data_IF_706967910150
#
_entry.id   IF_706967910150
#
_cell.length_a   1.000
_cell.length_b   1.000
_cell.length_c   1.000
_cell.angle_alpha   90.00
_cell.angle_beta   90.00
_cell.angle_gamma   90.00
#
_symmetry.space_group_name_H-M   'P 1'
#
loop_
_entity.id
_entity.type
_entity.pdbx_description
1 polymer ?
#
# COMPACT_ATOMS: atom_id res chain seq x y z
N UNK A 1 5.60 -4.96 -10.13
CA UNK A 1 4.33 -5.95 -10.05
C UNK A 1 3.29 -5.46 -10.77
N UNK A 2 3.12 -6.48 -12.11
CA UNK A 2 1.84 -6.15 -12.60
C UNK A 2 0.35 -6.96 -12.29
N UNK A 3 1.07 -8.39 -11.83
CA UNK A 3 -0.41 -9.02 -11.40
C UNK A 3 0.12 -10.23 -10.67
N UNK A 4 -0.40 -10.98 -9.65
CA UNK A 4 0.01 -12.24 -9.08
C UNK A 4 -0.05 -12.16 -7.99
N UNK A 5 0.16 -13.29 -7.35
CA UNK A 5 0.48 -13.52 -5.85
C UNK A 5 2.17 -13.15 -5.35
N UNK A 6 1.96 -12.62 -4.39
CA UNK A 6 3.26 -12.67 -3.20
C UNK A 6 3.33 -12.88 -1.76
N UNK A 7 3.94 -14.16 -1.89
CA UNK A 7 4.15 -15.02 -0.53
C UNK A 7 5.02 -13.89 0.17
N UNK A 8 4.26 -13.95 1.47
CA UNK A 8 5.43 -12.82 2.52
C UNK A 8 5.34 -13.33 4.19
N UNK A 9 5.96 -13.63 4.94
CA UNK A 9 6.05 -13.95 5.83
C UNK A 9 5.16 -14.03 6.96
N UNK A 10 3.93 -13.12 6.59
CA UNK A 10 2.71 -13.11 7.73
C UNK A 10 1.36 -12.87 7.03
N UNK A 11 1.46 -14.26 5.42
CA UNK A 11 0.10 -13.96 4.49
C UNK A 11 0.60 -13.73 3.04
N UNK A 12 -0.60 -13.37 2.39
CA UNK A 12 -0.06 -13.06 0.94
C UNK A 12 -0.84 -12.44 -0.09
N UNK A 13 0.31 -11.42 -0.67
CA UNK A 13 -0.65 -9.94 -1.35
C UNK A 13 -0.96 -10.52 -2.84
N UNK A 14 -2.42 -10.55 -3.07
CA UNK A 14 -2.78 -10.84 -4.29
C UNK A 14 -2.80 -9.63 -4.86
N UNK A 15 -2.08 -9.45 -6.08
CA UNK A 15 -2.29 -7.97 -7.02
C UNK A 15 -3.11 -8.60 -8.63
N UNK A 16 -3.87 -7.89 -9.08
CA UNK A 16 -4.89 -7.87 -10.29
C UNK A 16 -5.33 -6.39 -11.07
N UNK A 17 -4.88 -6.44 -12.25
CA UNK A 17 -5.61 -5.08 -13.12
C UNK A 17 -6.59 -5.50 -12.69
N UNK A 18 -7.50 -3.62 -12.91
CA UNK A 18 -8.73 -3.93 -13.08
C UNK A 18 -9.42 -2.76 -13.73
N UNK A 19 -10.41 -2.41 -14.23
CA UNK A 19 -10.76 -1.29 -14.74
C UNK A 19 -12.09 -0.37 -14.21
N UNK A 20 -12.14 -0.95 -12.87
CA UNK A 20 -13.40 -0.15 -12.04
C UNK A 20 -12.31 -0.56 -10.79
N UNK A 21 -12.93 0.15 -9.75
CA UNK A 21 -12.33 0.55 -8.29
C UNK A 21 -13.54 1.20 -7.63
N UNK A 22 -13.72 0.73 -5.79
CA UNK A 22 -14.43 0.91 -4.99
C UNK A 22 -13.95 1.74 -4.10
N UNK A 23 -15.18 2.10 -2.70
CA UNK A 23 -14.01 2.38 -1.82
C UNK A 23 -13.42 0.99 -1.20
N UNK A 24 -11.86 1.03 -0.51
CA UNK A 24 -11.74 0.20 -0.09
C UNK A 24 -12.63 -0.88 1.87
N UNK A 25 -12.82 -2.21 1.37
CA UNK A 25 -13.44 -2.84 3.06
C UNK A 25 -12.40 -1.65 4.21
N UNK A 26 -10.70 -2.32 3.85
CA UNK A 26 -10.28 -1.69 5.00
C UNK A 26 -8.83 -1.87 4.60
N UNK A 27 -7.88 -1.11 5.60
CA UNK A 27 -6.54 -1.30 5.03
C UNK A 27 -5.90 -2.27 4.27
N UNK A 28 -6.36 -3.26 3.87
CA UNK A 28 -5.99 -4.73 3.52
C UNK A 28 -6.17 -4.81 2.13
N UNK A 29 -7.39 -3.71 1.44
CA UNK A 29 -7.63 -4.03 0.25
C UNK A 29 -7.28 -2.50 -0.55
N UNK A 30 -6.59 -2.20 -1.66
CA UNK A 30 -6.05 -0.95 -2.04
C UNK A 30 -6.30 -0.99 -3.43
N UNK A 31 -6.68 -0.20 -4.35
CA UNK A 31 -6.83 0.86 -5.12
C UNK A 31 -6.24 1.84 -5.47
N UNK A 32 -5.11 1.19 -6.50
CA UNK A 32 -3.99 2.05 -6.92
C UNK A 32 -3.47 2.51 -8.49
N UNK A 33 -3.81 3.94 -9.06
CA UNK A 33 -3.66 4.44 -10.19
C UNK A 33 -2.22 3.79 -10.80
N UNK A 34 -2.53 2.48 -11.19
CA UNK A 34 -1.13 2.00 -12.14
C UNK A 34 -0.45 3.00 -13.13
N UNK A 35 -1.48 3.03 -14.09
CA UNK A 35 -0.64 4.19 -14.82
C UNK A 35 0.40 5.77 -14.25
N UNK A 36 0.06 6.06 -13.22
CA UNK A 36 0.59 7.02 -12.36
C UNK A 36 1.84 6.58 -11.89
N UNK A 37 2.12 4.73 -11.42
CA UNK A 37 3.39 4.69 -10.45
C UNK A 37 4.64 5.00 -11.30
N UNK A 38 5.27 4.46 -10.63
CA UNK A 38 6.50 4.71 -11.18
C UNK A 38 6.93 2.65 -11.28
N UNK A 39 7.93 2.62 -12.51
CA UNK A 39 7.64 1.77 -12.90
C UNK A 39 8.58 0.59 -12.13
N UNK A 40 9.16 0.57 -11.03
CA UNK A 40 10.07 0.14 -10.58
C UNK A 40 9.52 0.02 -8.99
N UNK A 41 8.42 -1.21 -9.10
CA UNK A 41 7.46 -1.66 -7.83
C UNK A 41 8.10 -2.92 -6.96
N UNK A 42 8.51 -2.62 -6.26
CA UNK A 42 8.69 -3.68 -5.05
C UNK A 42 7.68 -4.11 -3.79
N UNK A 43 7.39 -5.69 -4.10
CA UNK A 43 6.90 -6.04 -2.32
C UNK A 43 8.20 -5.78 -1.54
N UNK A 44 7.83 -5.70 -0.25
CA UNK A 44 8.89 -5.83 0.64
C UNK A 44 8.25 -5.28 2.10
N UNK A 45 8.79 -5.67 3.57
CA UNK A 45 8.89 -4.50 4.64
C UNK A 45 9.28 -3.78 4.80
N UNK A 46 8.95 -3.07 5.71
CA UNK A 46 9.57 -1.98 5.79
C UNK A 46 10.95 -1.58 6.20
N UNK A 47 11.62 -0.31 6.36
CA UNK A 47 12.97 0.10 6.26
C UNK A 47 12.83 1.21 7.03
N UNK A 48 14.20 1.80 7.89
CA UNK A 48 14.03 2.89 8.50
C UNK A 48 14.44 3.67 7.04
N UNK A 49 13.27 4.85 7.17
CA UNK A 49 13.44 6.14 6.20
C UNK A 49 12.45 6.02 5.29
N UNK A 50 11.67 4.97 5.14
CA UNK A 50 10.73 4.81 4.56
C UNK A 50 9.65 5.77 4.58
N UNK A 51 8.69 6.32 3.52
CA UNK A 51 8.40 7.96 3.13
C UNK A 51 6.47 7.30 2.64
N UNK A 52 5.80 7.96 2.95
CA UNK A 52 4.62 8.02 3.24
C UNK A 52 3.88 9.38 2.68
N UNK A 53 3.21 9.67 1.81
CA UNK A 53 2.23 10.69 2.10
C UNK A 53 0.79 10.29 2.23
N UNK A 54 0.20 10.74 3.44
CA UNK A 54 -1.51 10.27 3.73
C UNK A 54 -2.14 10.77 2.86
N UNK A 55 -3.44 10.21 2.90
CA UNK A 55 -4.30 10.88 2.32
C UNK A 55 -4.79 12.29 2.45
N UNK A 56 -4.63 13.30 1.94
CA UNK A 56 -5.46 14.31 1.78
C UNK A 56 -4.98 15.66 3.01
N UNK A 57 -3.30 14.88 3.93
CA UNK A 57 -2.29 15.52 4.25
C UNK A 57 -1.33 16.25 3.34
N UNK A 58 -0.70 17.91 3.61
CA UNK A 58 0.19 18.32 3.26
C UNK A 58 1.13 17.36 3.38
N UNK A 59 2.24 17.31 2.45
CA UNK A 59 3.33 16.70 2.35
C UNK A 59 3.96 15.43 2.59
N UNK A 60 4.78 15.31 2.59
CA UNK A 60 5.48 13.48 3.11
C UNK A 60 6.14 13.54 4.62
N UNK A 61 5.81 12.32 4.81
CA UNK A 61 5.58 12.01 6.24
C UNK A 61 6.87 10.41 6.37
N UNK A 62 7.54 9.88 7.74
CA UNK A 62 7.90 9.39 7.65
C UNK A 62 6.94 7.83 7.95
N UNK A 63 7.18 6.78 7.33
CA UNK A 63 5.91 5.98 7.31
C UNK A 63 5.98 5.60 9.16
N UNK A 64 7.06 5.37 9.69
CA UNK A 64 7.11 5.26 11.09
C UNK A 64 6.04 6.17 11.92
N UNK A 65 5.61 6.62 12.19
CA UNK A 65 5.18 8.60 12.58
C UNK A 65 3.81 8.12 12.58
N UNK A 66 3.22 7.91 10.75
CA UNK A 66 2.03 7.85 10.21
C UNK A 66 1.58 6.51 11.34
N UNK A 67 2.58 5.48 11.22
CA UNK A 67 1.80 4.60 11.81
C UNK A 67 2.10 4.22 13.56
N UNK A 68 2.38 5.27 14.13
CA UNK A 68 2.64 5.39 15.49
C UNK A 68 1.26 6.42 15.78
N UNK A 69 0.80 7.72 14.74
CA UNK A 69 -0.48 8.40 15.19
C UNK A 69 -1.43 7.71 14.84
N UNK A 70 -1.23 7.03 13.66
CA UNK A 70 -2.96 6.27 13.56
C UNK A 70 -3.01 4.92 14.30
N UNK A 71 -2.02 4.43 15.52
CA UNK A 71 -2.10 3.66 16.47
C UNK A 71 -2.32 2.35 16.23
N UNK A 72 -1.04 2.33 15.26
CA UNK A 72 -0.67 0.50 14.26
C UNK A 72 -0.03 -0.25 15.26
N UNK A 73 -0.61 -1.24 16.03
CA UNK A 73 0.20 -2.29 17.14
C UNK A 73 1.25 -2.72 16.01
N UNK A 74 2.42 -3.14 16.92
CA UNK A 74 3.48 -2.95 16.53
C UNK A 74 3.95 -4.23 15.43
N UNK A 75 3.20 -5.60 15.32
CA UNK A 75 2.58 -6.50 15.29
C UNK A 75 2.16 -6.75 13.67
N UNK A 76 1.43 -5.35 13.60
CA UNK A 76 0.91 -4.84 12.15
C UNK A 76 1.48 -4.22 11.35
N UNK A 77 2.71 -3.59 11.91
CA UNK A 77 3.37 -3.10 11.31
C UNK A 77 4.56 -3.54 10.49
N UNK A 78 5.47 -4.77 10.90
CA UNK A 78 5.77 -5.62 9.76
C UNK A 78 4.86 -6.49 8.81
N UNK A 79 3.67 -5.50 8.44
CA UNK A 79 2.86 -6.21 7.19
C UNK A 79 3.56 -5.83 6.00
N UNK A 80 3.46 -5.93 4.72
CA UNK A 80 3.93 -5.42 3.35
C UNK A 80 3.23 -4.73 3.24
N UNK A 81 4.39 -3.63 2.27
CA UNK A 81 4.52 -2.60 1.88
C UNK A 81 4.69 -2.39 0.05
N UNK A 82 4.04 -1.90 -1.05
CA UNK A 82 4.31 -1.73 -2.25
C UNK A 82 4.90 -0.58 -2.28
N UNK A 83 6.40 -0.36 -2.50
CA UNK A 83 7.12 0.81 -2.91
C UNK A 83 8.00 0.97 -4.27
N UNK A 84 8.45 2.05 -4.07
CA UNK A 84 9.34 2.91 -4.94
C UNK A 84 10.43 3.77 -4.54
N UNK A 85 11.42 2.52 -4.12
CA UNK A 85 12.47 3.06 -3.43
C UNK A 85 11.99 3.39 -2.13
N UNK A 86 12.49 4.05 -1.31
CA UNK A 86 11.65 4.58 -0.13
C UNK A 86 10.16 5.13 -0.24
N UNK A 87 9.93 5.45 -1.43
CA UNK A 87 8.13 5.77 -1.00
C UNK A 87 7.14 4.88 -1.32
N UNK A 88 6.37 4.88 0.05
CA UNK A 88 5.54 3.87 0.30
C UNK A 88 4.07 4.22 -0.13
N UNK A 89 3.90 3.35 -1.55
CA UNK A 89 2.52 3.60 -2.07
C UNK A 89 1.45 2.65 -2.02
N UNK A 90 1.66 2.08 -0.97
CA UNK A 90 0.83 1.09 -0.16
C UNK A 90 1.00 0.81 1.11
N UNK A 91 0.48 0.69 2.05
CA UNK A 91 0.88 -0.09 3.25
C UNK A 91 -0.41 -0.75 3.83
N UNK A 92 -0.15 -2.64 4.21
CA UNK A 92 -1.10 -3.24 4.23
C UNK A 92 -1.41 -2.92 5.88
N UNK A 93 -2.84 -3.10 6.01
CA UNK A 93 -3.07 -2.06 7.20
C UNK A 93 -3.94 -1.04 7.89
N UNK A 94 -2.73 0.08 6.38
CA UNK A 94 -2.68 1.28 7.17
C UNK A 94 -3.66 1.89 5.37
N UNK A 95 -3.70 1.19 4.43
CA UNK A 95 -3.93 2.11 2.88
C UNK A 95 -2.98 2.34 2.14
N UNK A 96 -3.59 3.36 1.30
CA UNK A 96 -2.67 3.70 0.35
C UNK A 96 -2.21 4.91 0.46
N UNK A 97 -1.15 5.52 -0.06
CA UNK A 97 -0.66 7.03 -0.46
C UNK A 97 -1.46 7.87 -1.27
N UNK A 98 -1.52 9.21 -1.06
CA UNK A 98 -1.92 10.23 -1.69
C UNK A 98 -1.19 10.26 -3.62
N UNK A 99 0.08 9.90 -3.18
CA UNK A 99 0.58 9.58 -5.10
C UNK A 99 0.59 8.29 -6.02
N UNK A 100 -0.67 7.64 -4.95
CA UNK A 100 -1.19 6.58 -5.75
C UNK A 100 -2.70 6.47 -6.03
N UNK A 101 -3.17 7.46 -5.21
CA UNK A 101 -4.69 7.67 -5.41
C UNK A 101 -5.09 7.44 -6.79
N UNK A 102 -6.10 6.30 -7.21
CA UNK A 102 -6.88 6.58 -8.17
C UNK A 102 -7.83 7.83 -9.09
N UNK A 103 -7.42 8.50 -9.73
CA UNK A 103 -8.01 9.88 -10.23
C UNK A 103 -9.12 9.50 -11.71
N UNK A 104 -9.84 10.67 -11.74
CA UNK A 104 -10.99 10.64 -12.89
C UNK A 104 -10.24 10.70 -14.39
N UNK A 105 -8.86 10.30 -14.38
CA UNK A 105 -7.92 9.97 -15.64
C UNK A 105 -7.37 8.99 -15.60
N UNK A 106 -7.62 8.09 -14.58
CA UNK A 106 -6.89 7.00 -14.67
C UNK A 106 -7.43 5.66 -15.58
N UNK A 107 -6.73 5.10 -16.34
CA UNK A 107 -6.69 4.73 -17.13
C UNK A 107 -6.66 2.78 -16.63
N UNK A 108 -5.44 2.78 -15.99
CA UNK A 108 -5.42 1.41 -15.20
C UNK A 108 -4.99 1.35 -13.76
N UNK A 109 -5.78 0.66 -13.65
CA UNK A 109 -6.02 0.27 -11.85
C UNK A 109 -5.44 -1.14 -11.38
N UNK A 110 -4.28 -0.99 -10.17
CA UNK A 110 -4.07 -2.05 -9.51
C UNK A 110 -4.71 -2.15 -8.41
N UNK A 111 -5.50 -3.36 -8.26
CA UNK A 111 -6.05 -3.88 -7.17
C UNK A 111 -5.25 -4.57 -6.02
N UNK A 112 -5.23 -4.44 -4.88
CA UNK A 112 -4.28 -5.17 -4.39
C UNK A 112 -5.26 -5.86 -3.12
N UNK A 113 -5.15 -6.97 -2.74
CA UNK A 113 -5.78 -7.67 -1.15
C UNK A 113 -4.48 -7.75 -0.65
N UNK A 114 -4.57 -8.28 0.23
CA UNK A 114 -3.25 -8.41 1.59
C UNK A 114 -4.60 -9.83 2.50
N UNK A 115 -4.18 -10.82 2.28
CA UNK A 115 -4.59 -11.80 3.39
C UNK A 115 -3.59 -12.52 3.91
N UNK A 116 -3.65 -12.33 5.79
CA UNK A 116 -2.71 -12.60 6.11
C UNK A 116 -2.95 -11.55 7.92
N UNK A 117 -2.23 -11.93 8.20
CA UNK A 117 -1.96 -11.52 10.01
C UNK A 117 -3.40 -11.44 10.34
N UNK A 118 -3.85 -12.68 10.94
CA UNK A 118 -4.31 -12.67 12.12
C UNK A 118 -3.66 -13.56 12.82
N UNK A 119 -2.69 -13.41 13.56
CA UNK A 119 -2.30 -13.67 14.77
C UNK A 119 -2.96 -13.05 16.51
N UNK A 120 -3.65 -13.84 16.80
CA UNK A 120 -4.11 -13.67 18.70
C UNK A 120 -5.13 -12.42 18.40
#
# INVERSE_FOLDING_TARGET
MPEGETITPRGVLHSKRVTSWRKPADGNEAFLALDALPKELVVRSRHTGDRFYPLGAPGERLLSDVLIDKKIPKEERDRPLLCAGEQVLYAAGLGISERAKVRPDTREILHIQYTGGKQG
#
